data_IF_458847963528
#
_entry.id   IF_458847963528
#
_cell.length_a   1.000
_cell.length_b   1.000
_cell.length_c   1.000
_cell.angle_alpha   90.00
_cell.angle_beta   90.00
_cell.angle_gamma   90.00
#
_symmetry.space_group_name_H-M   'P 1'
#
loop_
_entity.id
_entity.type
_entity.pdbx_description
1 polymer ?
#
# COMPACT_ATOMS: atom_id res chain seq x y z
N UNK A 1 -17.44 8.32 21.75
CA UNK A 1 -18.25 8.42 20.88
C UNK A 1 -17.65 7.79 19.87
N UNK A 2 -18.06 6.77 18.99
CA UNK A 2 -17.08 6.25 17.74
C UNK A 2 -17.43 6.50 17.03
N UNK A 3 -16.45 6.64 15.66
CA UNK A 3 -16.51 7.03 14.82
C UNK A 3 -17.37 6.35 13.41
N UNK A 4 -17.77 5.07 13.99
CA UNK A 4 -18.47 3.95 12.97
C UNK A 4 -19.84 4.12 13.85
N UNK A 5 -19.96 4.87 14.73
CA UNK A 5 -22.04 5.03 15.66
C UNK A 5 -22.33 6.01 14.71
N UNK A 6 -21.11 7.04 14.44
CA UNK A 6 -21.33 8.98 14.16
C UNK A 6 -21.74 8.29 12.38
N UNK A 7 -20.76 7.84 11.71
CA UNK A 7 -21.14 7.60 10.42
C UNK A 7 -22.71 6.77 9.60
N UNK A 8 -22.89 6.43 11.00
CA UNK A 8 -24.44 5.71 10.88
C UNK A 8 -25.82 6.30 11.59
N UNK A 9 -25.23 7.72 11.61
CA UNK A 9 -26.92 8.79 12.24
C UNK A 9 -26.98 9.26 10.69
N UNK A 10 -28.10 9.28 10.71
CA UNK A 10 -29.38 10.00 9.89
C UNK A 10 -28.17 11.57 9.75
N UNK A 11 -28.48 12.74 10.27
CA UNK A 11 -27.36 13.09 10.25
C UNK A 11 -25.88 12.95 10.91
N UNK A 12 -24.70 12.77 10.45
CA UNK A 12 -23.30 12.52 10.86
C UNK A 12 -22.48 13.92 11.58
N UNK A 13 -23.43 14.81 11.04
CA UNK A 13 -22.73 16.57 11.38
C UNK A 13 -21.68 16.43 10.19
N UNK A 14 -20.92 17.78 10.47
CA UNK A 14 -19.89 18.58 9.55
C UNK A 14 -18.72 17.46 9.52
N UNK A 15 -18.53 16.55 8.52
CA UNK A 15 -17.91 15.52 7.75
C UNK A 15 -16.19 16.19 7.52
N UNK A 16 -15.31 16.23 7.57
CA UNK A 16 -14.21 17.10 7.52
C UNK A 16 -13.35 15.43 6.33
N UNK A 17 -12.64 16.61 5.77
CA UNK A 17 -11.90 15.69 4.71
C UNK A 17 -10.22 16.16 4.41
N UNK A 18 -9.81 15.60 5.39
CA UNK A 18 -7.86 15.63 4.99
C UNK A 18 -7.33 15.20 4.16
N UNK A 19 -6.22 15.83 3.60
CA UNK A 19 -5.23 14.90 2.53
C UNK A 19 -3.87 15.37 2.90
N UNK A 20 -3.28 14.20 2.67
CA UNK A 20 -1.70 14.23 3.08
C UNK A 20 -1.29 14.18 1.46
N UNK A 21 -0.19 14.81 1.36
CA UNK A 21 0.89 14.29 -0.27
C UNK A 21 1.84 13.94 0.30
N UNK A 22 2.54 12.78 0.63
CA UNK A 22 3.93 12.97 1.19
C UNK A 22 4.92 12.24 -0.32
N UNK A 23 5.45 13.25 -0.78
CA UNK A 23 6.44 13.07 -1.67
C UNK A 23 7.74 12.60 -1.21
N UNK A 24 8.17 12.59 -0.27
CA UNK A 24 9.80 12.67 0.70
C UNK A 24 10.31 11.21 0.05
N UNK A 25 10.23 10.65 -0.18
CA UNK A 25 10.38 9.23 -1.31
C UNK A 25 11.16 9.72 -2.86
N UNK A 26 10.49 11.45 -3.44
CA UNK A 26 10.89 11.59 -4.11
C UNK A 26 11.83 12.71 -4.07
N UNK A 27 12.42 13.29 -2.90
CA UNK A 27 13.59 14.05 -2.64
C UNK A 27 11.81 15.65 -2.22
N UNK A 28 10.92 15.00 -2.21
CA UNK A 28 9.89 16.22 -1.64
C UNK A 28 9.79 16.54 -0.43
N UNK A 29 8.64 17.68 -0.06
CA UNK A 29 8.19 17.66 1.53
C UNK A 29 6.56 16.79 1.58
N UNK A 30 6.60 16.23 2.69
CA UNK A 30 4.97 16.51 3.45
C UNK A 30 4.11 17.03 2.91
N UNK A 31 2.87 17.54 2.63
CA UNK A 31 2.27 18.74 1.73
C UNK A 31 0.44 18.20 2.99
N UNK A 32 0.15 19.39 3.06
CA UNK A 32 -1.31 18.94 3.69
C UNK A 32 -2.24 19.77 3.49
N UNK A 33 -3.55 19.46 3.13
CA UNK A 33 -4.28 20.50 2.49
C UNK A 33 -6.03 19.73 2.98
N UNK A 34 -6.74 20.40 2.57
CA UNK A 34 -8.57 20.69 3.05
C UNK A 34 -8.75 21.32 2.44
N UNK A 35 -9.89 20.71 1.87
CA UNK A 35 -11.26 20.97 0.86
C UNK A 35 -12.37 22.21 1.67
N UNK A 36 -12.45 22.57 2.68
CA UNK A 36 -13.36 22.93 3.48
C UNK A 36 -13.06 24.79 2.69
N UNK A 37 -13.65 24.79 2.14
CA UNK A 37 -13.32 26.94 1.91
C UNK A 37 -13.95 27.50 2.63
N UNK A 38 -14.89 27.58 3.74
CA UNK A 38 -15.05 28.44 4.58
C UNK A 38 -14.67 28.33 5.96
N UNK A 39 -13.96 27.60 5.94
CA UNK A 39 -12.85 27.14 7.48
C UNK A 39 -11.45 27.58 6.85
N UNK A 40 -11.02 28.04 7.70
CA UNK A 40 -9.78 28.30 8.14
C UNK A 40 -8.59 27.20 8.11
N UNK A 41 -7.34 27.45 8.53
CA UNK A 41 -6.41 26.48 8.60
C UNK A 41 -6.65 25.32 9.78
N UNK A 42 -6.61 24.11 9.36
CA UNK A 42 -7.19 22.98 9.99
C UNK A 42 -6.02 22.69 10.47
N UNK A 43 -6.00 22.26 12.17
CA UNK A 43 -4.74 21.51 13.32
C UNK A 43 -5.50 20.18 13.27
N UNK A 44 -4.76 19.15 12.94
CA UNK A 44 -5.47 17.39 13.43
C UNK A 44 -4.48 16.83 13.93
N UNK A 45 -4.27 16.72 14.89
CA UNK A 45 -2.81 15.46 15.61
C UNK A 45 -2.07 16.40 15.24
N UNK A 46 -2.03 17.97 15.97
CA UNK A 46 -1.20 18.64 16.43
C UNK A 46 -0.64 18.98 14.90
N UNK A 47 -0.87 19.18 13.62
CA UNK A 47 -0.68 19.51 12.23
C UNK A 47 -1.14 20.17 11.71
N UNK A 48 -0.61 21.28 10.95
CA UNK A 48 -1.88 22.15 10.17
C UNK A 48 -2.10 21.59 8.42
N UNK A 49 -3.24 21.68 8.39
CA UNK A 49 -3.58 21.43 6.98
C UNK A 49 -4.26 22.52 6.69
N UNK A 50 -3.70 23.15 5.20
CA UNK A 50 -3.76 24.37 4.45
C UNK A 50 -5.47 24.03 3.96
N UNK A 51 -5.86 25.28 3.79
CA UNK A 51 -7.29 25.73 2.70
C UNK A 51 -6.80 25.57 1.90
N UNK A 52 -7.61 24.56 0.50
CA UNK A 52 -8.14 24.72 -0.68
C UNK A 52 -8.33 23.68 -1.36
N UNK A 53 -8.92 24.19 -2.68
CA UNK A 53 -9.50 23.45 -3.49
C UNK A 53 -9.36 22.11 -4.01
N UNK A 54 -9.52 21.24 -3.65
CA UNK A 54 -9.21 19.41 -3.68
C UNK A 54 -10.66 18.98 -3.63
N UNK A 55 -10.54 18.55 -4.84
CA UNK A 55 -11.85 17.29 -4.87
C UNK A 55 -11.13 15.73 -5.75
N UNK A 56 -11.48 15.01 -4.45
CA UNK A 56 -11.17 13.92 -4.63
C UNK A 56 -12.51 12.78 -4.57
N UNK A 57 -12.73 12.12 -6.25
CA UNK A 57 -13.48 11.11 -6.41
C UNK A 57 -13.51 9.80 -6.64
N UNK A 58 -14.54 8.63 -6.65
CA UNK A 58 -14.27 7.59 -7.38
C UNK A 58 -13.24 6.64 -6.12
N UNK A 59 -13.58 6.91 -4.91
CA UNK A 59 -12.95 6.19 -3.61
C UNK A 59 -13.79 4.87 -3.98
N UNK A 60 -15.08 4.35 -3.90
CA UNK A 60 -15.77 3.53 -3.73
C UNK A 60 -14.86 2.20 -4.11
N UNK A 61 -15.26 1.23 -3.54
CA UNK A 61 -14.97 -0.46 -3.47
C UNK A 61 -16.15 -0.67 -4.33
N UNK A 62 -16.02 -0.73 -5.45
CA UNK A 62 -16.82 -1.73 -6.77
C UNK A 62 -17.22 -3.26 -6.18
N UNK A 63 -18.03 -3.50 -6.27
CA UNK A 63 -18.39 -5.48 -5.99
C UNK A 63 -17.94 -6.19 -7.08
N UNK A 64 -17.16 -5.47 -8.67
CA UNK A 64 -16.74 -5.72 -9.24
C UNK A 64 -15.54 -6.60 -9.33
N UNK A 65 -14.26 -6.49 -8.36
CA UNK A 65 -13.21 -7.06 -7.69
C UNK A 65 -12.11 -6.40 -8.82
N UNK A 66 -12.31 -5.04 -9.46
CA UNK A 66 -11.63 -4.62 -10.07
C UNK A 66 -11.04 -3.37 -9.56
N UNK A 67 -9.75 -2.74 -9.28
CA UNK A 67 -9.18 -2.06 -8.39
C UNK A 67 -9.70 -0.44 -8.62
N UNK A 68 -10.32 0.42 -7.90
CA UNK A 68 -10.75 1.72 -7.78
C UNK A 68 -9.61 2.82 -8.02
N UNK A 69 -9.79 3.00 -9.46
CA UNK A 69 -8.98 4.01 -9.97
C UNK A 69 -9.35 5.81 -9.63
N UNK A 70 -9.37 6.45 -8.28
CA UNK A 70 -9.47 7.08 -7.70
C UNK A 70 -9.04 8.51 -8.29
N UNK A 71 -9.74 9.60 -8.64
CA UNK A 71 -9.46 10.77 -9.22
C UNK A 71 -8.72 11.95 -8.24
N UNK A 72 -7.96 12.84 -8.39
CA UNK A 72 -7.70 13.62 -7.27
C UNK A 72 -7.11 15.22 -8.14
N UNK A 73 -8.09 16.06 -7.83
CA UNK A 73 -7.81 17.01 -8.52
C UNK A 73 -7.68 17.93 -7.53
N UNK A 74 -6.68 18.87 -7.68
CA UNK A 74 -6.24 20.02 -6.83
C UNK A 74 -6.14 21.17 -7.91
N UNK A 75 -6.21 22.59 -7.45
CA UNK A 75 -6.11 24.03 -7.63
C UNK A 75 -4.52 24.04 -8.06
N UNK A 76 -4.14 24.52 -8.99
CA UNK A 76 -2.48 24.75 -9.64
C UNK A 76 -2.21 25.94 -8.38
N UNK A 77 -2.70 26.53 -7.51
CA UNK A 77 -1.97 27.40 -6.41
C UNK A 77 -1.81 26.92 -5.60
N UNK A 78 -0.20 27.21 -4.41
CA UNK A 78 -0.10 26.84 -3.16
C UNK A 78 0.11 28.34 -2.58
N UNK A 79 -0.27 28.56 -1.46
CA UNK A 79 0.80 29.74 -0.34
C UNK A 79 0.42 30.88 -1.82
N UNK A 80 -0.62 31.21 -2.17
CA UNK A 80 -0.70 32.42 -3.03
C UNK A 80 0.23 32.34 -4.56
N UNK A 81 0.84 30.81 -4.48
CA UNK A 81 1.76 30.80 -6.03
C UNK A 81 1.43 30.12 -7.09
N UNK A 82 0.79 30.55 -7.84
CA UNK A 82 0.40 30.34 -9.57
C UNK A 82 1.28 29.48 -9.74
N UNK A 83 0.90 28.09 -10.41
CA UNK A 83 1.31 27.34 -10.75
C UNK A 83 2.45 26.13 -9.84
N UNK A 84 2.65 26.53 -8.43
CA UNK A 84 3.07 25.40 -7.43
C UNK A 84 2.98 24.18 -8.16
N UNK A 85 1.66 23.84 -8.33
CA UNK A 85 2.22 22.07 -8.07
C UNK A 85 2.93 21.66 -9.43
N UNK A 86 2.32 22.57 -10.41
CA UNK A 86 3.06 22.26 -11.74
C UNK A 86 4.36 22.62 -11.53
N UNK A 87 4.37 23.28 -10.71
CA UNK A 87 6.70 23.32 -10.62
C UNK A 87 6.60 22.17 -9.49
N UNK A 88 6.21 21.77 -9.13
CA UNK A 88 6.81 20.68 -7.95
C UNK A 88 6.20 19.10 -9.14
N UNK A 89 5.76 18.62 -9.70
CA UNK A 89 5.56 18.12 -10.86
C UNK A 89 6.42 18.12 -11.71
N UNK A 90 7.22 19.24 -12.31
CA UNK A 90 8.41 19.34 -13.30
C UNK A 90 9.19 18.95 -12.11
N UNK A 91 9.56 19.12 -11.05
CA UNK A 91 10.18 18.94 -9.87
C UNK A 91 10.88 17.65 -9.73
N UNK A 92 9.49 16.59 -9.02
CA UNK A 92 9.37 15.46 -8.37
C UNK A 92 8.85 14.55 -9.66
N UNK A 93 8.98 14.41 -10.46
CA UNK A 93 9.20 13.59 -11.48
C UNK A 93 7.07 13.19 -11.50
N UNK A 94 6.24 14.00 -12.21
CA UNK A 94 4.81 14.29 -11.69
C UNK A 94 4.38 13.97 -10.75
N UNK A 95 5.27 13.62 -9.84
CA UNK A 95 4.77 13.55 -7.93
C UNK A 95 4.49 11.48 -8.28
N UNK A 96 4.78 10.76 -9.52
CA UNK A 96 4.61 9.28 -9.46
C UNK A 96 5.26 8.71 -8.42
N UNK A 97 4.37 8.10 -8.05
CA UNK A 97 4.22 7.13 -6.43
C UNK A 97 4.41 7.71 -5.29
N UNK A 98 4.23 8.62 -5.47
CA UNK A 98 4.00 9.78 -4.13
C UNK A 98 2.75 9.57 -3.39
N UNK A 99 2.75 9.27 -2.04
CA UNK A 99 1.99 8.75 -1.01
C UNK A 99 0.88 10.03 -0.27
N UNK A 100 -0.40 9.61 -0.73
CA UNK A 100 -1.68 10.13 -0.72
C UNK A 100 -2.10 9.61 0.61
N UNK A 101 -2.76 10.03 1.48
CA UNK A 101 -3.11 9.68 2.83
C UNK A 101 -5.04 10.87 2.76
N UNK A 102 -5.77 10.11 2.46
CA UNK A 102 -6.83 10.67 3.29
C UNK A 102 -7.42 10.27 4.26
N UNK A 103 -7.66 11.62 5.19
CA UNK A 103 -8.51 11.16 6.33
C UNK A 103 -9.70 11.70 6.69
N UNK A 104 -10.90 10.75 6.49
CA UNK A 104 -12.08 11.30 7.09
C UNK A 104 -12.68 11.29 8.52
N UNK A 105 -12.46 12.74 8.85
CA UNK A 105 -13.28 12.86 10.21
C UNK A 105 -14.38 13.78 10.25
N UNK A 106 -14.96 13.68 11.86
CA UNK A 106 -15.85 14.80 11.88
C UNK A 106 -15.12 16.18 13.15
N UNK A 107 -15.55 16.93 12.50
CA UNK A 107 -15.46 18.44 12.96
C UNK A 107 -15.61 18.32 14.53
N UNK A 108 -16.11 17.54 15.14
CA UNK A 108 -16.40 17.16 16.70
C UNK A 108 -15.24 16.43 17.28
N UNK A 109 -14.22 15.82 16.30
CA UNK A 109 -13.29 15.23 16.72
C UNK A 109 -12.08 16.06 16.88
N UNK A 110 -11.92 17.08 15.81
CA UNK A 110 -11.36 17.93 15.59
C UNK A 110 -10.54 18.39 16.99
N UNK A 111 -8.73 19.06 16.92
CA UNK A 111 -8.21 19.40 18.10
C UNK A 111 -8.91 20.19 18.62
N UNK A 112 -8.59 20.62 20.00
CA UNK A 112 -8.95 21.92 20.71
C UNK A 112 -8.57 23.36 20.18
N UNK A 113 -7.22 23.13 19.72
CA UNK A 113 -6.87 24.29 19.15
C UNK A 113 -7.39 24.75 17.88
N UNK A 114 -8.49 23.86 17.50
CA UNK A 114 -9.48 24.78 16.55
C UNK A 114 -10.53 25.48 16.97
N UNK A 115 -10.92 25.52 18.12
CA UNK A 115 -11.97 26.14 18.94
C UNK A 115 -11.26 27.12 19.87
N UNK A 116 -12.39 28.42 19.68
CA UNK A 116 -11.99 29.52 20.82
C UNK A 116 -12.30 29.35 22.16
N UNK A 117 -13.25 28.16 22.40
CA UNK A 117 -13.46 27.73 23.90
C UNK A 117 -12.77 25.95 23.90
N UNK A 118 -11.86 25.88 23.07
CA UNK A 118 -11.46 24.48 23.21
C UNK A 118 -12.67 23.33 22.73
N UNK A 119 -12.48 22.09 22.99
CA UNK A 119 -12.93 21.41 22.42
C UNK A 119 -12.48 19.44 23.36
N UNK A 120 -13.94 19.78 24.15
CA UNK A 120 -14.22 18.39 25.51
C UNK A 120 -13.95 17.08 24.52
N UNK A 121 -14.47 16.84 23.26
CA UNK A 121 -15.08 15.78 22.65
C UNK A 121 -13.73 16.01 21.55
N UNK A 122 -12.50 16.06 21.57
CA UNK A 122 -11.29 16.08 20.91
C UNK A 122 -10.80 14.47 20.88
N UNK A 123 -11.64 13.98 19.75
CA UNK A 123 -10.47 12.52 19.77
C UNK A 123 -9.87 12.21 18.20
N UNK A 124 -8.71 11.22 18.54
CA UNK A 124 -8.23 10.85 17.11
C UNK A 124 -8.81 9.97 16.16
N UNK A 125 -10.05 9.75 15.94
CA UNK A 125 -11.12 9.12 15.45
C UNK A 125 -11.12 9.44 14.01
N UNK A 126 -10.50 8.69 12.95
CA UNK A 126 -10.78 9.19 11.34
C UNK A 126 -10.85 7.66 11.24
N UNK A 127 -11.41 7.52 9.82
CA UNK A 127 -10.50 6.87 8.77
C UNK A 127 -9.58 7.35 7.53
N UNK A 128 -8.47 6.34 7.61
CA UNK A 128 -7.52 6.77 7.14
C UNK A 128 -7.73 5.63 5.88
N UNK A 129 -7.56 6.10 4.51
CA UNK A 129 -7.74 5.45 3.03
C UNK A 129 -6.27 5.97 2.61
N UNK A 130 -5.54 5.14 2.06
CA UNK A 130 -4.38 5.11 1.59
C UNK A 130 -4.10 4.83 0.09
N UNK A 131 -3.30 5.87 -0.54
CA UNK A 131 -3.70 5.57 -1.82
C UNK A 131 -2.24 6.12 -2.88
N UNK A 132 -1.66 5.95 -3.90
CA UNK A 132 -0.69 6.48 -4.68
C UNK A 132 -0.66 7.22 -6.01
N UNK A 133 -0.31 7.87 -5.81
CA UNK A 133 -0.37 8.88 -7.57
C UNK A 133 0.83 7.76 -8.93
N UNK A 134 -0.35 7.91 -9.50
CA UNK A 134 0.06 6.33 -10.28
C UNK A 134 0.38 7.50 -11.75
N UNK A 135 -0.28 8.77 -12.05
CA UNK A 135 0.04 9.40 -12.97
C UNK A 135 -0.66 10.89 -12.96
N UNK A 136 -0.01 11.74 -14.03
CA UNK A 136 -0.91 12.78 -13.87
C UNK A 136 -1.70 12.68 -15.34
N UNK A 137 -3.23 12.88 -15.05
CA UNK A 137 -4.14 12.88 -16.38
C UNK A 137 -3.97 14.10 -16.83
N UNK A 138 -4.61 15.34 -16.52
CA UNK A 138 -4.78 16.73 -17.02
C UNK A 138 -4.10 17.87 -16.26
N UNK A 139 -3.57 18.38 -16.95
CA UNK A 139 -2.98 19.67 -16.35
C UNK A 139 -3.65 20.90 -17.26
N UNK A 140 -3.70 21.77 -16.06
CA UNK A 140 -4.33 23.30 -16.74
C UNK A 140 -3.79 24.37 -15.91
N UNK A 141 -3.57 25.50 -15.97
CA UNK A 141 -3.12 26.70 -15.47
C UNK A 141 -4.08 26.87 -14.02
N UNK A 142 -5.25 26.60 -14.11
CA UNK A 142 -5.84 26.74 -12.52
C UNK A 142 -6.08 25.43 -12.08
N UNK A 143 -5.62 24.43 -12.65
CA UNK A 143 -6.09 22.68 -12.22
C UNK A 143 -5.41 22.24 -12.68
N UNK A 144 -4.99 21.01 -11.44
CA UNK A 144 -3.85 19.59 -12.21
C UNK A 144 -4.91 18.29 -11.33
N UNK A 145 -4.79 17.83 -12.25
CA UNK A 145 -5.85 16.00 -11.75
C UNK A 145 -4.98 15.06 -11.77
N UNK A 146 -4.37 13.88 -10.87
CA UNK A 146 -3.91 12.61 -10.79
C UNK A 146 -5.09 12.03 -10.51
N UNK A 147 -4.62 10.39 -11.55
CA UNK A 147 -5.14 9.61 -11.12
C UNK A 147 -4.41 8.58 -10.03
N UNK A 148 -5.02 8.20 -8.79
CA UNK A 148 -4.49 7.67 -7.73
C UNK A 148 -4.62 6.06 -8.21
N UNK A 149 -3.99 5.48 -7.55
CA UNK A 149 -4.50 3.59 -7.43
C UNK A 149 -4.15 3.23 -5.94
N UNK A 150 -4.96 1.92 -5.38
CA UNK A 150 -4.23 1.16 -4.18
C UNK A 150 -3.22 0.89 -4.15
N UNK A 151 -2.54 0.62 -2.95
CA UNK A 151 -1.05 -0.04 -2.78
C UNK A 151 -1.26 -1.35 -3.12
N UNK A 152 -2.17 -1.80 -3.16
CA UNK A 152 -1.92 -3.34 -3.96
C UNK A 152 -1.95 -3.20 -5.30
N UNK A 153 -2.42 -2.41 -6.27
CA UNK A 153 -1.55 -2.06 -7.84
C UNK A 153 -0.99 -1.84 -8.15
N UNK A 154 -0.13 -0.93 -7.20
CA UNK A 154 0.82 -0.06 -7.70
C UNK A 154 2.26 -0.80 -7.50
N UNK A 155 2.65 -2.20 -8.16
CA UNK A 155 4.14 -2.21 -8.62
C UNK A 155 3.77 -3.87 -8.38
N UNK A 156 2.83 -4.76 -9.83
CA UNK A 156 3.18 -5.98 -10.48
C UNK A 156 3.04 -7.07 -9.85
N UNK A 157 2.73 -7.25 -8.50
CA UNK A 157 3.02 -7.98 -7.43
C UNK A 157 1.59 -8.69 -7.52
N UNK A 158 1.94 -9.61 -8.47
CA UNK A 158 0.85 -10.65 -8.44
C UNK A 158 0.23 -11.73 -6.90
N UNK A 159 -0.73 -10.98 -6.50
CA UNK A 159 -1.37 -12.15 -5.56
C UNK A 159 -1.82 -13.17 -6.04
N UNK A 160 -1.56 -14.33 -5.77
CA UNK A 160 -0.62 -14.88 -4.59
C UNK A 160 0.98 -14.89 -4.31
N UNK A 161 1.55 -14.08 -3.69
CA UNK A 161 3.29 -14.23 -3.75
C UNK A 161 4.00 -15.66 -3.99
N UNK A 162 3.01 -16.40 -3.89
CA UNK A 162 3.88 -17.95 -4.27
C UNK A 162 2.37 -18.75 -4.73
N UNK A 163 2.99 -19.49 -5.89
CA UNK A 163 2.95 -20.29 -6.77
C UNK A 163 2.46 -21.55 -6.07
N UNK A 164 1.37 -22.34 -6.34
CA UNK A 164 1.65 -23.55 -5.87
C UNK A 164 2.10 -24.80 -6.53
N UNK A 165 3.48 -24.82 -6.46
CA UNK A 165 3.78 -26.18 -7.49
C UNK A 165 4.41 -27.37 -6.52
N UNK A 166 4.89 -28.52 -7.28
CA UNK A 166 5.28 -29.38 -6.81
C UNK A 166 7.05 -29.14 -6.66
N UNK A 167 7.57 -28.06 -6.51
CA UNK A 167 8.92 -28.15 -5.99
C UNK A 167 8.74 -27.59 -4.74
N UNK A 168 9.84 -27.81 -4.22
CA UNK A 168 9.98 -27.34 -2.75
C UNK A 168 10.42 -26.10 -2.69
N UNK A 169 9.21 -25.06 -2.05
CA UNK A 169 10.05 -23.74 -2.18
C UNK A 169 11.52 -23.54 -1.58
N UNK A 170 11.81 -24.65 0.02
CA UNK A 170 12.87 -24.23 0.35
C UNK A 170 14.50 -24.53 -0.59
N UNK A 171 14.16 -25.42 -1.26
CA UNK A 171 14.97 -25.53 -2.03
C UNK A 171 15.73 -24.35 -3.37
N UNK A 172 14.27 -24.16 -4.01
CA UNK A 172 13.99 -23.09 -4.99
C UNK A 172 14.68 -21.87 -4.17
N UNK A 173 14.20 -21.17 -3.19
CA UNK A 173 14.81 -20.22 -2.72
C UNK A 173 16.08 -19.94 -2.21
N UNK A 174 16.88 -20.90 -1.94
CA UNK A 174 18.34 -21.63 -1.41
C UNK A 174 18.85 -21.87 -0.07
N UNK A 175 17.42 -22.15 0.48
CA UNK A 175 17.46 -21.92 2.15
C UNK A 175 17.32 -23.73 2.41
N UNK A 176 18.00 -24.17 1.68
CA UNK A 176 18.28 -25.94 1.56
C UNK A 176 18.90 -25.88 2.76
N UNK A 177 18.70 -26.89 3.84
CA UNK A 177 19.88 -26.75 4.77
C UNK A 177 19.01 -25.69 6.08
N UNK A 178 19.28 -24.53 5.65
CA UNK A 178 17.94 -23.68 6.69
C UNK A 178 17.42 -23.80 7.47
N UNK A 179 16.89 -22.60 8.68
CA UNK A 179 15.99 -22.74 9.24
C UNK A 179 14.52 -23.60 8.67
N UNK A 180 14.18 -23.32 8.04
CA UNK A 180 12.28 -23.67 7.31
C UNK A 180 13.11 -25.30 6.62
N UNK A 181 13.94 -25.49 6.16
CA UNK A 181 14.35 -26.76 5.55
C UNK A 181 14.40 -27.71 6.81
N UNK A 182 15.08 -27.07 7.48
CA UNK A 182 15.48 -28.02 8.81
C UNK A 182 15.92 -29.41 8.82
N UNK A 183 17.03 -29.84 7.47
CA UNK A 183 17.73 -31.03 7.28
C UNK A 183 18.67 -30.60 7.79
N UNK A 184 19.10 -31.00 9.12
CA UNK A 184 20.59 -31.27 9.64
C UNK A 184 21.39 -32.21 9.18
N UNK A 185 20.93 -33.49 8.37
CA UNK A 185 21.35 -34.61 8.22
C UNK A 185 23.29 -34.29 7.69
N UNK A 186 24.19 -35.38 8.05
CA UNK A 186 25.29 -35.31 7.52
C UNK A 186 25.38 -35.77 5.74
N UNK A 187 24.26 -36.75 5.16
CA UNK A 187 24.49 -36.83 4.08
C UNK A 187 23.84 -36.02 2.85
N UNK A 188 25.08 -35.91 2.07
CA UNK A 188 25.20 -34.31 0.60
C UNK A 188 24.66 -35.47 -0.15
N UNK A 189 24.05 -34.31 -1.18
CA UNK A 189 23.98 -35.16 -2.43
C UNK A 189 23.75 -34.03 -3.68
N UNK A 190 24.77 -34.19 -4.61
CA UNK A 190 24.46 -33.78 -6.13
C UNK A 190 23.04 -32.87 -5.99
N UNK A 191 23.27 -31.92 -7.32
CA UNK A 191 21.71 -31.72 -8.27
C UNK A 191 21.24 -32.50 -8.85
N UNK A 192 21.87 -33.52 -8.84
CA UNK A 192 21.11 -34.87 -9.43
C UNK A 192 20.72 -36.06 -8.71
N UNK A 193 20.80 -35.82 -7.20
CA UNK A 193 20.53 -36.49 -6.01
C UNK A 193 21.33 -37.87 -6.28
N UNK A 194 22.74 -37.47 -6.37
CA UNK A 194 24.00 -38.45 -6.46
C UNK A 194 24.53 -38.52 -4.96
N UNK A 195 24.75 -39.42 -4.42
CA UNK A 195 26.10 -39.12 -3.10
C UNK A 195 27.10 -38.14 -3.07
N UNK A 196 27.35 -37.20 -2.54
CA UNK A 196 28.73 -36.71 -2.22
C UNK A 196 29.32 -36.38 -1.31
N UNK A 197 30.47 -36.44 -0.78
CA UNK A 197 31.31 -35.89 0.88
C UNK A 197 31.72 -34.57 0.36
N UNK A 198 31.59 -33.75 -1.00
CA UNK A 198 32.17 -32.64 -1.27
C UNK A 198 30.79 -31.37 -0.81
N UNK A 199 31.53 -30.58 0.58
CA UNK A 199 30.01 -29.78 0.72
C UNK A 199 29.40 -28.67 0.11
N UNK A 200 30.68 -28.54 -1.25
CA UNK A 200 30.49 -27.12 -2.35
C UNK A 200 29.38 -27.89 -3.33
N UNK A 201 29.32 -29.16 -3.64
CA UNK A 201 28.44 -29.74 -5.00
C UNK A 201 27.44 -30.36 -3.78
N UNK A 202 26.87 -30.12 -2.56
CA UNK A 202 25.53 -30.02 -1.78
C UNK A 202 24.73 -29.35 -2.24
N UNK A 203 23.14 -29.99 -3.28
CA UNK A 203 22.68 -28.69 -3.49
C UNK A 203 21.19 -29.84 -3.84
N UNK A 204 20.05 -29.78 -3.17
CA UNK A 204 19.14 -29.67 -3.17
C UNK A 204 18.08 -29.18 -4.19
N UNK A 205 17.73 -30.30 -5.33
CA UNK A 205 17.17 -30.13 -6.90
C UNK A 205 15.56 -29.75 -6.33
N UNK A 206 14.98 -29.71 -5.08
CA UNK A 206 13.62 -29.99 -4.68
C UNK A 206 12.17 -30.60 -5.10
N UNK A 207 13.06 -31.64 -5.49
CA UNK A 207 11.86 -32.90 -5.77
C UNK A 207 11.41 -33.56 -4.38
N UNK A 208 10.30 -34.10 -4.71
CA UNK A 208 10.00 -34.69 -3.20
C UNK A 208 11.02 -36.23 -3.16
N UNK A 209 11.45 -37.08 -4.17
CA UNK A 209 12.02 -38.00 -4.12
C UNK A 209 13.39 -37.22 -3.66
N UNK A 210 14.35 -36.51 -3.55
CA UNK A 210 15.34 -35.84 -2.81
C UNK A 210 14.96 -35.70 -1.25
N UNK A 211 14.28 -35.41 -1.22
CA UNK A 211 13.30 -35.20 0.24
C UNK A 211 13.35 -36.30 0.79
N UNK A 212 12.83 -37.05 -0.23
CA UNK A 212 12.72 -39.03 0.35
C UNK A 212 14.20 -39.45 0.76
N UNK A 213 14.94 -39.28 -0.33
CA UNK A 213 16.52 -39.77 0.13
C UNK A 213 17.54 -39.04 1.40
N UNK A 214 16.87 -38.08 1.92
CA UNK A 214 17.11 -36.86 2.77
C UNK A 214 16.75 -37.81 4.08
N UNK A 215 15.74 -38.20 4.13
CA UNK A 215 14.52 -38.51 5.22
C UNK A 215 13.88 -37.02 5.77
N UNK A 216 13.79 -36.36 5.35
CA UNK A 216 13.01 -35.18 5.18
C UNK A 216 11.91 -34.68 4.80
N UNK A 217 10.88 -35.62 4.34
CA UNK A 217 9.81 -35.23 3.80
C UNK A 217 8.79 -34.64 4.83
N UNK A 218 8.43 -34.41 6.10
CA UNK A 218 7.98 -33.99 6.63
C UNK A 218 7.88 -32.48 6.44
N UNK A 219 8.79 -32.18 6.06
CA UNK A 219 9.58 -30.59 6.49
C UNK A 219 9.43 -30.28 4.88
N UNK A 220 8.72 -30.73 3.81
CA UNK A 220 8.87 -30.77 2.37
C UNK A 220 7.78 -29.37 1.79
N UNK A 221 8.76 -28.33 1.20
CA UNK A 221 7.76 -27.08 0.93
C UNK A 221 7.08 -26.68 0.15
N UNK A 222 6.90 -28.12 -0.65
CA UNK A 222 5.66 -28.29 -2.24
C UNK A 222 4.71 -29.15 -2.08
N UNK A 223 3.84 -28.83 -3.35
CA UNK A 223 2.69 -29.90 -3.03
C UNK A 223 2.83 -30.88 -3.99
N UNK A 224 2.59 -32.24 -3.78
CA UNK A 224 2.23 -32.90 -4.72
C UNK A 224 1.40 -33.13 -5.20
N UNK A 225 0.25 -32.75 -4.44
CA UNK A 225 -1.07 -32.50 -5.46
C UNK A 225 -1.09 -31.23 -6.74
N UNK A 226 -0.17 -30.53 -6.90
CA UNK A 226 0.16 -29.32 -8.04
C UNK A 226 -0.21 -30.27 -9.20
N UNK A 227 0.37 -30.81 -9.12
CA UNK A 227 0.76 -32.08 -10.63
C UNK A 227 -0.81 -32.48 -11.23
N UNK A 228 -1.94 -32.39 -10.62
CA UNK A 228 -3.49 -32.93 -10.78
C UNK A 228 -3.75 -31.47 -11.49
N UNK A 229 -3.79 -30.55 -12.06
CA UNK A 229 -4.19 -29.62 -12.80
C UNK A 229 -3.66 -29.62 -14.05
N UNK A 230 -2.80 -30.24 -14.47
CA UNK A 230 -2.29 -30.76 -16.01
C UNK A 230 -2.83 -31.71 -16.72
N UNK A 231 -4.17 -31.91 -16.87
CA UNK A 231 -4.51 -32.76 -17.98
C UNK A 231 -6.16 -32.12 -17.91
N UNK A 232 -6.84 -31.03 -18.40
CA UNK A 232 -7.57 -30.93 -18.89
C UNK A 232 -7.30 -30.13 -20.41
N UNK A 233 -6.46 -30.23 -21.54
CA UNK A 233 -6.63 -29.95 -22.14
C UNK A 233 -6.67 -30.99 -23.90
#
# INVERSE_FOLDING_TARGET
>A
MTFESDIQKLEPGNQIRLYEVDATRLGGNIMRFHGHAQEADIIWQGQLYSAMQIEANGFDIRGDGRPATPTLQMVNEIDGVRGAVTALCLALKDLVGSKVRLIETFRHFLDAANFPDGNPDASNQARENLWYIEQKTDENRQQVTFQLSSPLDMGGVMLPAQQITKLCRWACRGQYRGEACAYTGAAMYTKQDEPTDNPALDRCPGRWKSCKLRGNTRRFGGSMGASLIVSSR
#
